data_IF_935310934592
#
_entry.id   IF_935310934592
#
_cell.length_a   1.000
_cell.length_b   1.000
_cell.length_c   1.000
_cell.angle_alpha   90.00
_cell.angle_beta   90.00
_cell.angle_gamma   90.00
#
_symmetry.space_group_name_H-M   'P 1'
#
loop_
_entity.id
_entity.type
_entity.pdbx_description
1 polymer ?
#
# COMPACT_ATOMS: atom_id res chain seq x y z
N UNK A 1 15.42 3.00 -8.39
CA UNK A 1 14.27 4.39 -8.47
C UNK A 1 14.99 4.85 -10.19
N UNK A 2 16.81 5.04 -10.17
CA UNK A 2 17.51 5.97 -10.81
C UNK A 2 16.83 5.32 -12.33
N UNK A 3 16.71 4.60 -12.87
CA UNK A 3 15.88 3.60 -14.10
C UNK A 3 14.62 4.58 -14.58
N UNK A 4 14.02 4.46 -13.27
CA UNK A 4 12.42 5.43 -13.47
C UNK A 4 12.57 7.07 -13.84
N UNK A 5 13.09 7.38 -12.97
CA UNK A 5 13.76 9.02 -12.61
C UNK A 5 14.29 9.26 -14.44
N UNK A 6 15.22 8.67 -14.57
CA UNK A 6 15.93 8.69 -16.20
C UNK A 6 14.64 8.38 -17.27
N UNK A 7 14.09 7.40 -17.58
CA UNK A 7 12.85 7.16 -18.15
C UNK A 7 11.78 7.83 -17.87
N UNK A 8 11.06 8.58 -17.18
CA UNK A 8 10.06 9.42 -16.87
C UNK A 8 10.91 11.00 -16.46
N UNK A 9 11.49 11.64 -16.66
CA UNK A 9 12.36 12.85 -15.97
C UNK A 9 11.33 14.19 -15.71
N UNK A 10 10.28 14.33 -16.55
CA UNK A 10 9.19 15.18 -15.88
C UNK A 10 7.81 14.94 -15.59
N UNK A 11 7.89 13.30 -15.22
CA UNK A 11 7.17 12.84 -14.30
C UNK A 11 6.94 12.84 -13.22
N UNK A 12 5.89 13.12 -12.29
CA UNK A 12 5.89 12.89 -10.62
C UNK A 12 5.17 11.58 -10.33
N UNK A 13 6.71 10.98 -9.69
CA UNK A 13 6.37 9.31 -9.63
C UNK A 13 6.18 9.33 -8.13
N UNK A 14 4.92 8.00 -8.03
CA UNK A 14 4.84 7.88 -6.19
C UNK A 14 5.00 6.71 -6.23
N UNK A 15 5.24 6.23 -5.09
CA UNK A 15 5.04 5.16 -4.05
C UNK A 15 3.81 4.61 -3.51
N UNK A 16 3.29 3.38 -3.10
CA UNK A 16 2.61 3.22 -2.15
C UNK A 16 3.24 2.10 -1.46
N UNK A 17 3.33 1.63 0.06
CA UNK A 17 3.85 0.46 0.38
C UNK A 17 2.56 -0.63 0.36
N UNK A 18 2.66 -1.86 0.49
CA UNK A 18 1.73 -2.76 0.42
C UNK A 18 0.75 -2.43 2.15
N UNK A 19 -0.20 -2.93 2.30
CA UNK A 19 -1.09 -3.13 3.54
C UNK A 19 -0.52 -4.00 4.39
N UNK A 20 -0.77 -4.01 5.92
CA UNK A 20 -0.30 -5.17 7.21
C UNK A 20 -1.41 -5.84 6.42
N UNK A 21 -0.58 -7.86 6.94
CA UNK A 21 -1.26 -8.37 7.13
C UNK A 21 -1.19 -9.00 8.21
N UNK A 22 -2.08 -10.36 8.69
CA UNK A 22 -1.63 -11.16 9.96
C UNK A 22 -0.13 -11.14 10.26
N UNK A 23 0.37 -11.52 11.33
CA UNK A 23 1.92 -11.38 11.16
C UNK A 23 2.51 -10.83 10.93
N UNK A 24 2.27 -9.12 10.96
CA UNK A 24 3.36 -8.26 10.05
C UNK A 24 4.34 -7.73 10.97
N UNK A 25 4.40 -7.74 12.20
CA UNK A 25 5.46 -7.23 12.72
C UNK A 25 6.38 -8.39 13.01
N UNK A 26 7.79 -8.11 12.80
CA UNK A 26 9.17 -8.74 12.60
C UNK A 26 9.46 -9.69 11.14
N UNK A 27 7.90 -9.78 10.27
CA UNK A 27 7.69 -10.71 9.23
C UNK A 27 8.73 -9.44 7.60
N UNK A 28 9.14 -10.44 6.79
CA UNK A 28 9.67 -10.26 5.41
C UNK A 28 9.08 -9.17 4.84
N UNK A 29 7.65 -9.36 5.22
CA UNK A 29 6.67 -8.06 4.65
C UNK A 29 6.82 -6.46 5.28
N UNK A 30 6.73 -6.73 6.81
CA UNK A 30 8.29 -5.60 6.96
C UNK A 30 8.87 -5.09 6.80
N UNK A 31 9.98 -5.78 7.10
CA UNK A 31 11.65 -5.33 6.16
C UNK A 31 11.24 -4.87 4.63
N UNK A 32 10.33 -5.53 4.11
CA UNK A 32 9.93 -4.88 2.32
C UNK A 32 9.24 -3.74 2.78
N UNK A 33 8.21 -3.26 3.21
CA UNK A 33 7.75 -2.07 3.98
C UNK A 33 8.76 -1.17 4.09
N UNK A 34 9.86 -1.21 5.11
CA UNK A 34 10.90 -0.03 5.23
C UNK A 34 11.93 -0.16 4.42
N UNK A 35 12.51 -1.02 3.30
CA UNK A 35 13.33 -1.19 2.41
C UNK A 35 12.67 0.08 1.09
N UNK A 36 11.50 0.05 1.40
CA UNK A 36 10.35 0.36 0.38
C UNK A 36 10.80 2.31 0.99
N UNK A 37 10.26 2.67 2.24
CA UNK A 37 10.41 3.55 2.72
C UNK A 37 11.68 4.39 2.53
N UNK A 38 12.78 3.44 2.90
CA UNK A 38 14.01 3.57 3.40
C UNK A 38 14.51 4.72 1.39
N UNK A 39 14.46 3.67 0.58
CA UNK A 39 14.94 3.46 -0.63
C UNK A 39 14.03 5.28 -1.82
N UNK A 40 13.14 5.21 -1.04
CA UNK A 40 12.10 6.26 -1.93
C UNK A 40 12.82 7.38 -0.88
N UNK A 41 12.94 7.47 0.34
CA UNK A 41 13.77 8.72 1.08
C UNK A 41 14.92 9.05 0.48
N UNK A 42 15.61 7.95 -0.17
CA UNK A 42 17.26 8.21 -0.41
C UNK A 42 17.08 9.49 -1.88
N UNK A 43 15.70 8.64 -2.55
CA UNK A 43 15.84 9.52 -4.01
C UNK A 43 14.42 10.50 -3.96
N UNK A 44 14.57 10.82 -2.58
CA UNK A 44 13.50 12.25 -2.46
C UNK A 44 12.26 11.83 -3.38
N UNK A 45 11.42 10.46 -3.65
CA UNK A 45 9.93 10.34 -4.18
C UNK A 45 8.96 10.07 -2.98
N UNK A 46 7.93 10.93 -3.33
CA UNK A 46 7.30 10.35 -2.26
C UNK A 46 6.85 9.26 -2.45
N UNK A 47 6.14 8.76 -1.06
CA UNK A 47 5.73 7.43 -0.69
C UNK A 47 4.41 7.14 0.30
N UNK A 48 3.60 6.67 0.21
CA UNK A 48 2.26 6.12 1.52
C UNK A 48 2.65 5.35 1.53
N UNK A 49 2.69 5.53 3.16
CA UNK A 49 3.16 4.36 3.77
C UNK A 49 1.95 3.82 4.33
N UNK A 50 1.41 2.65 2.87
CA UNK A 50 -0.45 2.34 3.49
C UNK A 50 -0.14 1.45 3.99
N UNK A 51 0.97 0.64 4.50
CA UNK A 51 1.07 -0.47 5.63
C UNK A 51 0.37 0.42 7.45
N UNK A 52 1.17 1.63 7.61
CA UNK A 52 0.64 2.55 8.75
C UNK A 52 -0.34 3.43 8.74
N UNK A 53 -0.68 3.57 7.83
CA UNK A 53 -1.34 5.17 7.09
C UNK A 53 -2.60 4.65 5.61
N UNK A 54 -2.44 3.57 5.63
CA UNK A 54 -3.45 3.08 4.56
C UNK A 54 -4.80 2.86 4.91
N UNK A 55 -5.08 3.06 6.18
CA UNK A 55 -6.84 2.77 6.69
C UNK A 55 -7.03 1.36 5.87
N UNK A 56 -6.39 0.54 5.51
CA UNK A 56 -6.78 -1.16 5.18
C UNK A 56 -6.15 -1.76 6.26
N UNK A 57 -7.18 -2.85 6.90
CA UNK A 57 -7.36 -3.47 8.17
C UNK A 57 -7.29 -4.71 8.30
N UNK A 58 -6.21 -5.39 6.97
CA UNK A 58 -6.13 -6.38 6.42
C UNK A 58 -6.18 -7.73 7.31
N UNK A 59 -5.72 -7.35 8.48
CA UNK A 59 -5.33 -8.42 9.71
C UNK A 59 -6.78 -8.59 10.80
N UNK A 60 -7.92 -7.95 10.67
CA UNK A 60 -9.39 -7.89 11.06
C UNK A 60 -10.00 -8.54 9.71
N UNK A 61 -10.64 -9.75 10.49
CA UNK A 61 -11.61 -10.80 9.87
C UNK A 61 -13.06 -9.74 9.42
N UNK A 62 -13.35 -9.10 10.30
CA UNK A 62 -14.39 -8.30 10.29
C UNK A 62 -14.42 -7.37 8.78
N UNK A 63 -12.94 -6.68 9.07
CA UNK A 63 -13.01 -5.67 7.80
C UNK A 63 -12.99 -6.21 6.62
N UNK A 64 -12.10 -7.38 6.40
CA UNK A 64 -12.07 -8.32 5.13
C UNK A 64 -13.38 -8.46 4.91
N UNK A 65 -14.65 -8.93 5.70
CA UNK A 65 -15.71 -9.72 5.27
C UNK A 65 -16.31 -8.58 4.28
N UNK A 66 -15.97 -7.24 4.40
CA UNK A 66 -16.80 -6.06 4.22
C UNK A 66 -16.23 -5.68 2.69
N UNK A 67 -14.67 -5.75 2.82
CA UNK A 67 -13.44 -4.87 1.59
C UNK A 67 -12.55 -5.47 1.27
N UNK A 68 -12.66 -7.27 0.95
CA UNK A 68 -11.68 -7.65 0.40
C UNK A 68 -13.14 -8.83 -0.25
N UNK A 69 -12.15 -9.24 -1.43
CA UNK A 69 -12.38 -10.62 -2.52
C UNK A 69 -12.63 -11.48 -2.10
N UNK A 70 -14.02 -12.26 -2.09
CA UNK A 70 -14.15 -13.62 -1.69
C UNK A 70 -13.51 -15.23 -2.28
N UNK A 71 -12.90 -15.55 -1.74
CA UNK A 71 -12.10 -16.78 -2.71
C UNK A 71 -12.96 -17.82 -2.19
N UNK A 72 -13.21 -19.11 -3.21
CA UNK A 72 -13.90 -20.04 -3.34
C UNK A 72 -13.71 -20.52 -1.73
N UNK A 73 -12.36 -20.29 -0.77
CA UNK A 73 -12.57 -20.90 0.70
C UNK A 73 -11.87 -19.65 1.50
N UNK A 74 -12.60 -18.19 1.02
CA UNK A 74 -12.01 -17.40 1.98
C UNK A 74 -10.52 -17.47 2.58
N UNK A 75 -9.85 -17.70 1.75
CA UNK A 75 -8.59 -17.57 1.69
C UNK A 75 -7.50 -16.76 1.50
N UNK A 76 -8.71 -15.67 0.53
CA UNK A 76 -8.07 -14.82 -0.05
C UNK A 76 -7.97 -13.52 1.20
N UNK A 77 -6.70 -12.96 1.43
CA UNK A 77 -6.94 -11.91 2.42
C UNK A 77 -5.89 -10.86 2.24
N UNK A 78 -6.06 -10.78 0.98
CA UNK A 78 -4.70 -9.87 0.34
C UNK A 78 -5.43 -8.99 -1.05
N UNK A 79 -6.27 -9.29 -1.63
CA UNK A 79 -7.21 -8.62 -2.65
C UNK A 79 -8.58 -7.73 -1.53
N UNK A 80 -8.49 -6.38 -1.97
CA UNK A 80 -9.81 -5.48 -2.05
C UNK A 80 -10.62 -6.08 -2.97
N UNK A 81 -11.71 -6.13 -2.39
CA UNK A 81 -13.03 -5.66 -3.81
C UNK A 81 -13.26 -4.35 -3.80
N UNK A 82 -14.28 -3.92 -4.84
CA UNK A 82 -14.85 -2.51 -5.42
C UNK A 82 -15.18 -1.81 -4.18
N UNK A 83 -15.45 -2.05 -2.97
CA UNK A 83 -15.43 -1.25 -1.62
C UNK A 83 -14.48 -0.91 -1.46
N UNK A 84 -13.62 -2.06 -1.09
CA UNK A 84 -12.42 -1.85 -0.92
C UNK A 84 -11.18 -0.90 -1.23
N UNK A 85 -11.30 -0.91 -2.66
CA UNK A 85 -10.71 0.35 -3.68
C UNK A 85 -11.04 1.49 -3.20
N UNK A 86 -12.76 1.44 -3.47
CA UNK A 86 -13.13 3.19 -3.11
C UNK A 86 -12.47 3.37 -1.93
N UNK A 87 -12.79 2.86 -0.63
CA UNK A 87 -11.98 3.13 0.26
C UNK A 87 -10.59 3.80 0.14
N UNK A 88 -10.13 2.71 0.03
CA UNK A 88 -8.54 3.40 -0.09
C UNK A 88 -8.34 4.32 -1.30
N UNK A 89 -8.77 4.52 -2.12
CA UNK A 89 -8.94 6.07 -3.52
C UNK A 89 -9.02 7.39 -2.79
N UNK A 90 -9.69 7.38 -1.84
CA UNK A 90 -10.05 8.49 -1.13
C UNK A 90 -8.68 8.80 -0.10
N UNK A 91 -7.99 7.67 0.04
CA UNK A 91 -6.61 8.06 1.17
C UNK A 91 -5.22 8.28 0.27
N UNK A 92 -5.44 7.39 -0.86
CA UNK A 92 -4.36 7.76 -2.19
C UNK A 92 -4.44 8.73 -2.44
N UNK A 93 -5.62 9.24 -3.05
CA UNK A 93 -5.89 11.01 -3.72
C UNK A 93 -5.63 12.05 -2.64
N UNK A 94 -5.73 11.97 -0.91
CA UNK A 94 -5.75 13.00 -0.32
C UNK A 94 -4.09 13.11 -0.50
N UNK A 95 -3.54 12.09 -0.57
CA UNK A 95 -1.51 11.91 -0.74
C UNK A 95 -1.81 12.31 -1.80
N UNK A 96 -1.90 11.85 -2.96
CA UNK A 96 -1.45 12.52 -3.92
C UNK A 96 -1.29 14.04 -4.21
N UNK A 97 -2.81 14.58 -3.60
CA UNK A 97 -3.11 16.36 -3.60
C UNK A 97 -1.93 17.05 -2.96
N UNK A 98 -1.10 16.50 -2.35
CA UNK A 98 -0.17 17.27 -1.71
C UNK A 98 1.08 17.45 -2.25
N UNK A 99 1.75 16.97 -3.89
CA UNK A 99 2.30 17.47 -4.44
C UNK A 99 1.97 17.99 -5.93
#
# INVERSE_FOLDING_TARGET
>A
MQRLIEKYPTAKIFFFTRWTCKDFVGSDSEKVVDAMLEVCGRYSIPILDCARKGGIYAESDAFRAIYFQKSKNNTDTAHLNAKGHDRFLKVAENFIRLY
#
